data_IF_354188896612
#
_entry.id   IF_354188896612
#
_cell.length_a   1.000
_cell.length_b   1.000
_cell.length_c   1.000
_cell.angle_alpha   90.00
_cell.angle_beta   90.00
_cell.angle_gamma   90.00
#
_symmetry.space_group_name_H-M   'P 1'
#
loop_
_entity.id
_entity.type
_entity.pdbx_description
1 polymer ?
#
# COMPACT_ATOMS: atom_id res chain seq x y z
N UNK A 1 4.30 -4.62 -4.92
CA UNK A 1 4.70 -3.17 -4.58
C UNK A 1 3.56 -3.31 -4.45
N UNK A 2 3.09 -1.98 -3.90
CA UNK A 2 1.64 -0.87 -4.31
C UNK A 2 2.25 -0.21 -5.13
N UNK A 3 1.37 -0.49 -6.24
CA UNK A 3 1.11 -0.31 -7.75
C UNK A 3 0.39 1.72 -7.27
N UNK A 4 -0.58 1.41 -6.76
CA UNK A 4 -1.66 2.57 -6.45
C UNK A 4 -2.94 2.38 -5.91
N UNK A 5 -3.66 3.29 -5.67
CA UNK A 5 -4.82 3.06 -4.84
C UNK A 5 -5.67 4.05 -5.16
N UNK A 6 -7.51 3.80 -5.12
CA UNK A 6 -8.28 4.90 -5.67
C UNK A 6 -9.25 4.43 -4.77
N UNK A 7 -10.31 5.59 -4.73
CA UNK A 7 -11.45 5.74 -3.86
C UNK A 7 -12.65 5.43 -4.69
N UNK A 8 -13.03 4.48 -5.13
CA UNK A 8 -14.36 4.62 -6.54
C UNK A 8 -15.44 4.89 -6.04
N UNK A 9 -16.48 5.56 -6.65
CA UNK A 9 -17.94 5.97 -6.16
C UNK A 9 -18.42 4.36 -7.12
N UNK A 10 -19.26 3.75 -6.71
CA UNK A 10 -20.00 2.59 -7.00
C UNK A 10 -21.40 3.04 -7.59
N UNK A 11 -22.29 2.51 -8.39
CA UNK A 11 -23.40 2.54 -8.82
C UNK A 11 -24.15 1.25 -8.70
N UNK A 12 -23.68 0.26 -8.21
CA UNK A 12 -24.43 -0.92 -7.68
C UNK A 12 -23.61 -1.58 -6.02
N UNK A 13 -23.72 -2.08 -5.17
CA UNK A 13 -23.23 -2.35 -4.41
C UNK A 13 -21.94 -3.86 -5.29
N UNK A 14 -21.29 -3.44 -5.82
CA UNK A 14 -20.35 -4.53 -7.22
C UNK A 14 -19.20 -3.77 -7.39
N UNK A 15 -17.97 -3.95 -7.02
CA UNK A 15 -16.56 -3.86 -7.79
C UNK A 15 -17.16 -4.61 -8.92
N UNK A 16 -16.04 -4.60 -10.17
CA UNK A 16 -15.48 -5.03 -10.88
C UNK A 16 -14.75 -5.15 -11.13
N UNK A 17 -13.26 -6.40 -11.23
CA UNK A 17 -12.38 -6.48 -11.44
C UNK A 17 -11.58 -7.51 -12.39
N UNK A 18 -11.01 -7.05 -13.50
CA UNK A 18 -10.62 -8.04 -14.59
C UNK A 18 -9.98 -7.14 -16.06
N UNK A 19 -10.23 -7.54 -16.90
CA UNK A 19 -10.01 -6.97 -18.19
C UNK A 19 -10.64 -5.33 -18.32
N UNK A 20 -10.11 -4.80 -19.02
CA UNK A 20 -10.96 -3.57 -19.25
C UNK A 20 -11.66 -3.45 -20.37
N UNK A 21 -12.02 -4.69 -20.90
CA UNK A 21 -13.43 -4.84 -22.03
C UNK A 21 -14.94 -5.28 -20.75
N UNK A 22 -15.76 -4.95 -22.15
CA UNK A 22 -17.21 -5.27 -21.39
C UNK A 22 -17.35 -6.98 -21.30
N UNK A 23 -17.57 -7.41 -20.09
CA UNK A 23 -17.90 -8.67 -19.69
C UNK A 23 -18.38 -9.25 -20.41
N UNK A 24 -18.09 -10.46 -21.51
CA UNK A 24 -18.61 -11.69 -22.42
C UNK A 24 -19.88 -12.79 -21.05
N UNK A 25 -19.56 -12.33 -20.32
CA UNK A 25 -20.85 -13.01 -19.71
C UNK A 25 -21.19 -12.65 -18.43
N UNK A 26 -22.80 -13.24 -17.63
CA UNK A 26 -23.46 -12.63 -16.93
C UNK A 26 -23.25 -12.86 -15.71
N UNK A 27 -22.33 -12.19 -14.95
CA UNK A 27 -21.76 -12.58 -13.52
C UNK A 27 -22.23 -11.97 -12.78
N UNK A 28 -23.42 -12.65 -12.18
CA UNK A 28 -24.78 -12.42 -10.88
C UNK A 28 -24.03 -12.96 -9.97
N UNK A 29 -24.04 -12.16 -8.75
CA UNK A 29 -23.55 -12.09 -7.34
C UNK A 29 -24.22 -13.42 -6.35
N UNK A 30 -25.59 -13.38 -6.51
CA UNK A 30 -26.17 -14.21 -6.10
C UNK A 30 -26.19 -14.29 -4.40
N UNK A 31 -26.09 -13.65 -3.85
CA UNK A 31 -25.84 -13.26 -2.54
C UNK A 31 -24.22 -13.39 -2.09
N UNK A 32 -23.66 -14.48 -2.99
CA UNK A 32 -22.16 -14.39 -2.56
C UNK A 32 -21.37 -13.37 -2.08
N UNK A 33 -20.36 -13.42 -1.62
CA UNK A 33 -19.15 -12.47 -1.59
C UNK A 33 -17.98 -12.20 -3.05
N UNK A 34 -18.59 -12.45 -4.01
CA UNK A 34 -17.74 -13.01 -5.28
C UNK A 34 -18.31 -13.90 -6.21
N UNK A 35 -18.66 -13.90 -7.56
CA UNK A 35 -18.78 -14.49 -8.86
C UNK A 35 -17.60 -14.15 -9.61
N UNK A 36 -16.65 -15.28 -10.43
CA UNK A 36 -15.78 -15.13 -11.24
C UNK A 36 -15.96 -15.60 -12.56
N UNK A 37 -15.76 -14.99 -13.39
CA UNK A 37 -15.29 -15.72 -14.88
C UNK A 37 -13.69 -15.42 -15.48
N UNK A 38 -13.90 -16.02 -16.64
CA UNK A 38 -12.38 -16.16 -17.01
C UNK A 38 -11.88 -14.98 -17.08
N UNK A 39 -12.24 -13.88 -17.77
CA UNK A 39 -11.86 -12.25 -17.73
C UNK A 39 -12.10 -11.05 -16.43
N UNK A 40 -13.26 -11.28 -16.00
CA UNK A 40 -13.59 -10.63 -14.68
C UNK A 40 -14.08 -11.16 -13.55
N UNK A 41 -14.07 -10.72 -12.55
CA UNK A 41 -14.62 -10.71 -10.77
C UNK A 41 -15.56 -9.57 -10.70
N UNK A 42 -16.59 -9.79 -10.07
CA UNK A 42 -17.50 -9.10 -9.78
C UNK A 42 -17.94 -9.45 -8.14
N UNK A 43 -17.64 -8.54 -7.15
CA UNK A 43 -16.99 -8.66 -5.65
C UNK A 43 -17.99 -7.61 -5.17
N UNK A 44 -18.64 -8.45 -4.14
CA UNK A 44 -19.73 -7.83 -3.42
C UNK A 44 -19.26 -6.76 -2.56
N UNK A 45 -19.70 -5.50 -2.83
CA UNK A 45 -19.33 -4.47 -1.67
C UNK A 45 -19.90 -3.82 -1.07
N UNK A 46 -19.85 -2.79 -0.45
CA UNK A 46 -20.59 -1.64 0.46
C UNK A 46 -21.82 -1.05 -0.79
N UNK A 47 -23.18 -0.76 -0.04
CA UNK A 47 -23.86 0.20 -0.67
C UNK A 47 -23.24 1.81 -0.95
N UNK A 48 -24.33 2.77 -1.47
CA UNK A 48 -23.56 3.69 -2.16
C UNK A 48 -23.49 5.02 -0.66
N UNK A 49 -22.78 4.21 -0.15
CA UNK A 49 -23.07 5.43 1.10
C UNK A 49 -21.45 5.68 1.58
N UNK A 50 -20.58 5.23 0.51
CA UNK A 50 -19.26 6.09 0.94
C UNK A 50 -18.69 5.15 -0.35
N UNK A 51 -16.93 5.73 -0.83
CA UNK A 51 -16.50 5.36 -1.87
C UNK A 51 -16.02 4.20 -1.46
N UNK A 52 -15.47 3.16 -2.51
CA UNK A 52 -14.71 1.73 -2.22
C UNK A 52 -13.47 1.99 -2.51
N UNK A 53 -12.95 1.79 -0.95
CA UNK A 53 -10.94 1.66 -1.59
C UNK A 53 -10.77 0.46 -2.08
N UNK A 54 -10.05 0.50 -3.52
CA UNK A 54 -9.03 -0.40 -4.31
C UNK A 54 -7.77 0.16 -4.31
N UNK A 55 -6.99 -1.09 -3.77
CA UNK A 55 -5.33 -1.60 -4.02
C UNK A 55 -4.86 -1.90 -4.95
N UNK A 56 -4.02 -1.69 -6.04
CA UNK A 56 -3.40 -2.37 -6.74
C UNK A 56 -2.12 -3.05 -6.32
N UNK A 57 -2.19 -4.02 -6.55
CA UNK A 57 -0.33 -4.50 -6.10
C UNK A 57 0.12 -5.50 -7.17
N UNK A 58 1.52 -5.61 -7.23
CA UNK A 58 2.28 -6.49 -8.07
C UNK A 58 3.37 -6.96 -7.41
N UNK A 59 3.51 -8.32 -7.26
CA UNK A 59 4.36 -9.39 -6.86
C UNK A 59 4.60 -9.53 -4.97
N UNK A 60 4.11 -8.16 -4.40
CA UNK A 60 3.92 -8.13 -3.27
C UNK A 60 2.31 -7.17 -2.92
N UNK A 61 2.19 -8.06 -1.40
CA UNK A 61 0.68 -7.53 -1.01
C UNK A 61 1.25 -7.67 0.52
N UNK A 62 0.16 -6.83 1.41
CA UNK A 62 -0.17 -7.11 3.21
C UNK A 62 -1.17 -8.25 2.90
N UNK A 63 -0.52 -9.47 4.30
CA UNK A 63 -0.96 -10.59 4.58
C UNK A 63 -2.39 -9.93 5.64
N UNK A 64 -3.23 -9.26 5.36
CA UNK A 64 -4.49 -8.41 5.32
C UNK A 64 -5.71 -9.06 4.41
N UNK A 65 -6.74 -8.93 5.05
CA UNK A 65 -8.33 -9.27 4.77
C UNK A 65 -8.59 -10.46 4.94
N UNK A 66 -9.83 -10.67 4.28
CA UNK A 66 -10.30 -12.55 3.71
C UNK A 66 -10.03 -12.39 2.01
N UNK A 67 -9.00 -13.24 1.72
CA UNK A 67 -8.55 -13.84 0.72
C UNK A 67 -10.38 -14.26 0.11
N UNK A 68 -10.61 -13.86 -1.23
CA UNK A 68 -12.39 -14.08 -1.33
C UNK A 68 -11.87 -15.01 -3.02
N UNK A 69 -10.17 -14.84 -3.92
CA UNK A 69 -10.10 -15.35 -4.72
C UNK A 69 -8.75 -15.61 -5.25
N UNK A 70 -8.04 -16.82 -5.26
CA UNK A 70 -6.67 -16.67 -5.59
C UNK A 70 -6.66 -18.10 -7.09
N UNK A 71 -6.99 -17.07 -8.45
CA UNK A 71 -6.48 -18.12 -9.66
C UNK A 71 -6.48 -17.30 -10.73
N UNK A 72 -6.36 -17.46 -11.91
CA UNK A 72 -5.84 -17.00 -13.12
C UNK A 72 -6.98 -15.74 -13.93
N UNK A 73 -6.81 -14.75 -14.47
CA UNK A 73 -7.58 -13.65 -15.00
C UNK A 73 -7.50 -14.03 -16.37
N UNK A 74 -7.70 -13.97 -17.28
CA UNK A 74 -7.23 -14.02 -19.15
C UNK A 74 -7.22 -12.39 -19.05
N UNK A 75 -6.18 -11.65 -19.52
CA UNK A 75 -6.11 -9.98 -19.31
C UNK A 75 -5.23 -9.42 -21.40
N UNK A 76 -6.04 -10.17 -21.99
CA UNK A 76 -5.14 -9.81 -23.36
C UNK A 76 -4.66 -8.66 -23.89
N UNK A 77 -5.69 -7.61 -23.42
CA UNK A 77 -5.16 -6.27 -23.55
C UNK A 77 -4.07 -5.82 -22.53
N UNK A 78 -3.94 -6.12 -21.79
CA UNK A 78 -2.05 -5.98 -20.83
C UNK A 78 -2.59 -5.00 -19.62
N UNK A 79 -4.05 -4.96 -19.27
CA UNK A 79 -4.67 -3.94 -18.44
C UNK A 79 -5.61 -4.87 -17.56
N UNK A 80 -5.25 -3.93 -16.41
CA UNK A 80 -6.16 -4.70 -15.26
C UNK A 80 -6.83 -3.73 -14.50
N UNK A 81 -8.26 -3.52 -14.63
CA UNK A 81 -9.28 -2.58 -14.89
C UNK A 81 -10.00 -2.80 -12.83
N UNK A 82 -10.34 -2.29 -12.31
CA UNK A 82 -11.32 -2.40 -10.85
C UNK A 82 -11.91 -1.14 -10.90
N UNK A 83 -13.13 -1.53 -10.90
CA UNK A 83 -14.70 -0.20 -11.20
C UNK A 83 -15.69 -0.55 -11.18
N UNK A 84 -16.54 0.51 -11.56
CA UNK A 84 -18.25 0.33 -11.07
C UNK A 84 -18.67 -1.16 -12.19
N UNK A 85 -19.63 -1.62 -12.40
CA UNK A 85 -20.43 -2.60 -12.79
C UNK A 85 -20.57 -1.71 -14.10
N UNK A 86 -21.03 -0.60 -14.30
CA UNK A 86 -21.44 0.10 -15.26
C UNK A 86 -20.28 0.52 -15.75
N UNK A 87 -19.02 0.35 -15.49
CA UNK A 87 -18.12 1.35 -16.12
C UNK A 87 -17.71 2.97 -16.01
N UNK A 88 -18.87 3.36 -15.45
CA UNK A 88 -18.84 4.49 -15.52
C UNK A 88 -17.37 5.39 -14.49
N UNK A 89 -16.96 4.45 -13.84
CA UNK A 89 -15.71 4.71 -12.53
C UNK A 89 -14.57 3.97 -12.85
N UNK A 90 -13.61 3.88 -13.22
CA UNK A 90 -12.14 2.70 -13.14
C UNK A 90 -11.47 3.58 -12.98
N UNK A 91 -10.62 2.34 -11.79
CA UNK A 91 -8.75 2.02 -12.16
C UNK A 91 -8.07 1.51 -12.68
N UNK A 92 -7.49 2.14 -13.35
CA UNK A 92 -6.82 1.53 -14.67
C UNK A 92 -5.37 1.58 -14.62
N UNK A 93 -4.42 -0.08 -14.86
CA UNK A 93 -3.25 -0.32 -14.44
C UNK A 93 -2.79 -1.34 -15.75
N UNK A 94 -1.99 -0.19 -16.55
CA UNK A 94 -1.20 -1.31 -17.73
C UNK A 94 0.06 -2.35 -17.08
N UNK A 95 -0.13 -2.99 -17.79
CA UNK A 95 1.76 -4.06 -17.77
C UNK A 95 2.20 -4.46 -19.03
N UNK A 96 3.70 -4.68 -19.38
CA UNK A 96 4.32 -4.72 -20.51
C UNK A 96 3.63 -6.31 -21.34
N UNK A 97 3.33 -7.31 -20.11
CA UNK A 97 2.93 -8.78 -21.47
C UNK A 97 1.60 -8.63 -21.16
N UNK A 98 0.47 -8.86 -21.88
CA UNK A 98 -1.03 -9.30 -21.82
C UNK A 98 -0.82 -10.62 -21.74
N UNK A 99 -1.97 -11.40 -21.12
CA UNK A 99 -2.41 -12.46 -21.14
C UNK A 99 -2.83 -13.22 -19.64
N UNK A 100 -2.67 -14.18 -19.65
CA UNK A 100 -3.33 -14.76 -18.07
C UNK A 100 -1.85 -14.44 -17.15
N UNK A 101 -2.62 -13.86 -15.95
CA UNK A 101 -2.45 -13.33 -14.83
C UNK A 101 -2.32 -14.47 -13.66
N UNK A 102 -1.91 -14.36 -12.84
CA UNK A 102 -2.19 -14.92 -11.68
C UNK A 102 -2.85 -13.64 -10.42
N UNK A 103 -3.70 -13.38 -9.80
CA UNK A 103 -4.62 -12.60 -9.09
C UNK A 103 -4.76 -13.34 -7.59
N UNK A 104 -4.63 -12.89 -6.70
CA UNK A 104 -4.68 -12.50 -5.60
C UNK A 104 -6.10 -11.71 -5.10
N UNK A 105 -7.13 -11.95 -4.82
CA UNK A 105 -8.35 -10.66 -3.98
C UNK A 105 -9.11 -11.08 -2.80
N UNK A 106 -8.31 -10.20 -2.02
CA UNK A 106 -8.52 -10.03 -0.37
C UNK A 106 -9.75 -8.61 -0.28
N UNK A 107 -10.57 -9.11 0.68
CA UNK A 107 -12.00 -7.80 1.07
C UNK A 107 -11.56 -7.70 2.34
N UNK A 108 -11.63 -6.36 3.10
CA UNK A 108 -11.78 -6.56 4.48
C UNK A 108 -13.38 -6.67 5.13
N UNK A 109 -14.34 -6.96 4.21
CA UNK A 109 -15.20 -7.74 4.76
C UNK A 109 -16.25 -8.22 3.51
N UNK A 110 -16.17 -9.92 3.29
CA UNK A 110 -17.10 -10.36 2.81
C UNK A 110 -18.72 -10.12 2.91
N UNK A 111 -18.71 -9.66 1.38
CA UNK A 111 -20.49 -9.36 1.29
C UNK A 111 -20.88 -7.88 1.39
N UNK A 112 -20.10 -7.04 1.76
CA UNK A 112 -19.77 -5.93 2.27
C UNK A 112 -19.14 -4.76 2.34
N UNK A 113 -17.86 -5.19 1.55
CA UNK A 113 -16.53 -4.81 1.40
C UNK A 113 -16.39 -3.09 0.85
N UNK A 114 -15.76 -2.15 2.17
CA UNK A 114 -15.33 -1.05 2.10
C UNK A 114 -14.05 -0.83 1.30
N UNK A 115 -12.99 -2.16 1.07
CA UNK A 115 -11.57 -2.17 1.27
C UNK A 115 -11.06 -3.30 0.50
N UNK A 116 -10.93 -3.12 -1.08
CA UNK A 116 -10.90 -4.36 -2.08
C UNK A 116 -8.70 -4.56 -2.39
N UNK A 117 -7.78 -5.82 -1.97
CA UNK A 117 -6.79 -5.43 -2.61
C UNK A 117 -6.79 -6.57 -3.98
N UNK A 118 -6.30 -6.11 -4.64
CA UNK A 118 -6.27 -6.63 -5.93
C UNK A 118 -4.36 -7.04 -6.37
N UNK A 119 -3.93 -8.19 -6.50
CA UNK A 119 -2.57 -8.37 -6.39
C UNK A 119 -2.35 -8.94 -7.72
N UNK A 120 -1.82 -8.31 -8.23
CA UNK A 120 -1.35 -9.08 -9.40
C UNK A 120 0.38 -9.45 -8.92
N UNK A 121 0.45 -11.17 -9.56
CA UNK A 121 0.93 -11.89 -9.72
C UNK A 121 1.76 -12.34 -8.48
N UNK A 122 0.75 -12.44 -7.04
CA UNK A 122 1.08 -12.17 -5.79
C UNK A 122 2.55 -13.62 -5.88
N UNK A 123 3.35 -13.13 -4.65
CA UNK A 123 3.97 -13.22 -3.95
C UNK A 123 3.87 -14.24 -2.85
N UNK A 124 4.67 -15.53 -3.11
CA UNK A 124 3.97 -16.75 -1.75
C UNK A 124 4.95 -16.81 -0.24
N UNK A 125 6.16 -16.22 -0.43
CA UNK A 125 7.30 -15.86 0.51
C UNK A 125 6.57 -15.12 1.87
N UNK A 126 6.06 -15.49 2.41
CA UNK A 126 5.71 -14.56 3.90
C UNK A 126 7.27 -13.79 4.62
N UNK A 127 7.36 -12.54 4.80
CA UNK A 127 8.39 -11.55 5.02
C UNK A 127 8.06 -10.67 6.42
N UNK A 128 8.94 -10.83 7.42
CA UNK A 128 8.25 -9.27 8.48
C UNK A 128 9.06 -8.32 8.11
N UNK A 129 8.42 -7.18 7.90
CA UNK A 129 9.42 -5.85 7.49
C UNK A 129 10.01 -5.63 8.93
N UNK A 130 11.34 -4.38 8.70
CA UNK A 130 11.61 -3.80 9.57
C UNK A 130 10.67 -2.95 10.67
N UNK A 131 10.39 -3.48 12.05
CA UNK A 131 9.34 -3.15 12.69
C UNK A 131 10.19 -2.35 14.08
N UNK A 132 9.62 -1.52 14.76
CA UNK A 132 10.11 -1.03 16.29
C UNK A 132 9.41 -2.50 17.46
N UNK A 133 10.60 -2.66 18.43
CA UNK A 133 9.91 -3.69 19.77
C UNK A 133 8.26 -3.28 19.74
N UNK A 134 7.51 -4.25 20.08
CA UNK A 134 5.96 -4.04 20.45
C UNK A 134 5.23 -3.33 19.68
N UNK A 135 6.04 -2.76 18.08
CA UNK A 135 5.04 -1.94 17.62
C UNK A 135 4.94 -3.05 15.74
N UNK A 136 5.06 -4.01 15.93
CA UNK A 136 5.22 -4.95 14.65
C UNK A 136 4.21 -4.58 13.42
N UNK A 137 4.04 -4.46 12.40
CA UNK A 137 3.71 -4.40 10.89
C UNK A 137 2.96 -5.51 10.72
N UNK A 138 2.06 -5.41 9.71
CA UNK A 138 1.59 -6.93 9.25
C UNK A 138 2.52 -7.53 8.32
N UNK A 139 2.17 -9.10 7.97
CA UNK A 139 3.10 -9.77 7.54
C UNK A 139 2.71 -9.29 5.85
N UNK A 140 3.61 -9.38 5.38
CA UNK A 140 4.36 -9.27 3.60
C UNK A 140 4.24 -10.62 2.79
N UNK A 141 3.49 -10.95 1.90
CA UNK A 141 3.53 -12.12 0.62
C UNK A 141 4.62 -11.19 -0.30
N UNK A 142 6.08 -11.64 -0.96
CA UNK A 142 6.61 -11.34 -1.76
C UNK A 142 7.25 -12.13 -2.80
N UNK A 143 7.19 -11.60 -4.04
CA UNK A 143 8.00 -13.13 -4.93
C UNK A 143 9.39 -13.75 -4.64
N UNK A 144 10.37 -12.60 -4.30
CA UNK A 144 11.33 -13.22 -3.71
C UNK A 144 11.86 -12.34 -2.83
N UNK A 145 12.06 -12.82 -1.72
CA UNK A 145 12.61 -11.60 -0.30
C UNK A 145 14.24 -11.04 -0.76
N UNK A 146 14.90 -12.02 -1.38
CA UNK A 146 16.69 -11.42 -1.18
C UNK A 146 16.49 -10.58 -2.82
N UNK A 147 15.94 -9.89 -3.19
CA UNK A 147 15.52 -9.05 -4.05
C UNK A 147 14.81 -7.87 -3.25
N UNK A 148 14.37 -7.56 -2.19
CA UNK A 148 13.61 -6.49 -1.37
C UNK A 148 14.80 -5.64 -0.79
N UNK A 149 15.06 -4.51 -1.78
CA UNK A 149 16.04 -3.74 -1.05
C UNK A 149 15.69 -2.83 -0.30
N UNK A 150 16.14 -2.05 0.87
CA UNK A 150 15.88 -1.11 2.01
C UNK A 150 14.50 0.47 1.23
N UNK A 151 15.01 0.51 -0.02
CA UNK A 151 13.67 1.37 -0.75
C UNK A 151 12.71 0.46 -0.66
N UNK A 152 12.71 -0.42 -1.60
CA UNK A 152 11.43 -1.10 -1.19
C UNK A 152 10.76 -1.80 -0.23
N UNK A 153 11.63 -1.70 0.81
CA UNK A 153 11.24 -2.08 2.26
C UNK A 153 10.40 -1.22 2.54
N UNK A 154 10.72 0.41 2.57
CA UNK A 154 10.56 1.56 3.45
C UNK A 154 9.24 1.46 2.55
N UNK A 155 8.96 2.03 0.99
CA UNK A 155 7.63 1.83 -0.27
C UNK A 155 6.69 0.75 0.78
N UNK A 156 7.10 -0.77 1.05
CA UNK A 156 6.01 -1.38 2.00
C UNK A 156 5.37 -0.79 2.90
N UNK A 157 6.29 -0.20 4.15
CA UNK A 157 6.26 0.12 4.98
C UNK A 157 5.52 1.32 5.43
N UNK A 158 5.34 2.47 4.16
CA UNK A 158 4.56 3.24 3.79
C UNK A 158 3.30 3.04 2.81
N UNK A 159 2.92 2.05 2.36
CA UNK A 159 2.05 1.73 1.68
C UNK A 159 0.34 1.50 1.85
N UNK A 160 0.53 1.93 3.63
CA UNK A 160 -0.60 1.90 4.35
C UNK A 160 -0.94 3.15 5.02
N UNK A 161 -2.34 3.85 5.07
CA UNK A 161 -2.24 5.25 5.98
C UNK A 161 -2.93 4.49 7.64
N UNK A 162 -2.83 3.58 8.13
CA UNK A 162 -3.30 2.70 9.50
C UNK A 162 -2.17 2.80 10.62
N UNK A 163 -2.57 2.15 11.49
CA UNK A 163 -1.31 2.27 12.84
C UNK A 163 -0.15 3.60 12.25
N UNK A 164 -0.65 4.47 12.34
CA UNK A 164 0.75 5.22 11.85
C UNK A 164 1.83 5.65 12.66
N UNK A 165 1.57 6.06 14.36
CA UNK A 165 2.95 5.39 14.81
C UNK A 165 3.70 4.34 14.68
N UNK A 166 3.16 3.28 14.10
CA UNK A 166 4.12 2.08 13.81
C UNK A 166 4.78 2.12 12.63
N UNK A 167 3.90 2.53 11.76
CA UNK A 167 4.61 2.79 10.15
C UNK A 167 5.91 3.52 10.33
N UNK A 168 5.68 4.85 10.61
CA UNK A 168 6.39 5.91 11.10
C UNK A 168 7.86 5.56 11.67
N UNK A 169 7.07 4.84 13.34
CA UNK A 169 8.79 4.34 13.79
C UNK A 169 9.82 3.41 12.92
N UNK A 170 8.97 2.62 12.19
CA UNK A 170 9.72 1.55 11.28
C UNK A 170 10.39 2.14 10.23
N UNK A 171 10.03 2.90 9.74
CA UNK A 171 10.26 4.22 8.31
C UNK A 171 11.50 4.52 9.19
N UNK A 172 11.35 5.14 10.11
CA UNK A 172 12.75 6.01 10.80
C UNK A 172 13.28 4.92 11.25
N UNK A 173 13.41 3.70 11.85
CA UNK A 173 14.48 3.07 12.10
C UNK A 173 15.08 2.42 10.83
N UNK A 174 14.01 2.31 9.78
CA UNK A 174 15.04 1.36 8.60
C UNK A 174 16.07 2.75 8.12
N UNK A 175 15.47 4.17 7.81
CA UNK A 175 15.99 4.96 7.49
C UNK A 175 17.82 5.23 8.46
N UNK A 176 17.51 4.60 9.53
CA UNK A 176 18.60 4.70 10.98
C UNK A 176 19.92 3.80 10.31
N UNK A 177 19.10 2.62 10.38
CA UNK A 177 19.59 1.28 10.10
C UNK A 177 20.68 1.08 8.75
N UNK A 178 19.87 2.19 7.94
CA UNK A 178 20.61 1.56 6.32
C UNK A 178 21.80 2.71 5.78
N UNK A 179 21.52 4.28 6.78
CA UNK A 179 22.19 5.20 6.71
C UNK A 179 23.57 4.54 6.58
N UNK A 180 23.79 3.83 7.53
CA UNK A 180 25.22 3.27 7.85
C UNK A 180 26.02 2.06 6.98
N UNK A 181 24.98 1.97 5.91
CA UNK A 181 25.28 0.94 4.94
C UNK A 181 25.59 1.06 3.46
N UNK A 182 25.22 2.32 3.05
CA UNK A 182 25.02 3.06 2.22
C UNK A 182 26.24 3.69 1.72
N UNK A 183 26.91 3.38 0.48
CA UNK A 183 28.56 4.33 0.01
C UNK A 183 28.42 5.30 0.29
N UNK A 184 28.91 5.51 1.01
CA UNK A 184 30.01 7.22 1.20
C UNK A 184 29.33 8.27 0.15
N UNK A 185 29.68 7.95 -1.04
CA UNK A 185 28.84 8.72 -2.62
C UNK A 185 27.53 8.94 -2.65
N UNK A 186 26.72 7.93 -1.81
CA UNK A 186 25.54 8.23 -2.34
C UNK A 186 24.34 8.09 -1.03
N UNK A 187 25.35 8.21 0.16
CA UNK A 187 24.04 8.17 1.87
C UNK A 187 23.36 9.06 1.58
N UNK A 188 23.70 10.49 1.62
CA UNK A 188 23.05 11.89 1.77
C UNK A 188 22.10 11.36 0.98
N UNK A 189 22.36 11.55 -0.30
CA UNK A 189 21.07 11.66 -1.61
C UNK A 189 19.98 10.56 -1.59
N UNK A 190 20.63 8.73 -0.71
CA UNK A 190 19.32 8.28 -0.72
C UNK A 190 18.96 8.66 0.84
N UNK A 191 19.42 9.16 1.43
CA UNK A 191 18.72 8.97 2.90
C UNK A 191 18.08 10.50 2.52
N UNK A 192 17.90 11.53 1.86
CA UNK A 192 17.03 12.43 1.60
C UNK A 192 16.18 12.04 0.48
N UNK A 193 15.89 11.08 0.24
CA UNK A 193 15.13 10.26 -1.07
C UNK A 193 14.14 9.36 0.13
N UNK A 194 14.54 8.86 0.77
CA UNK A 194 13.76 7.79 1.56
C UNK A 194 13.13 9.01 2.60
N UNK A 195 13.66 10.13 2.99
CA UNK A 195 13.11 11.02 3.97
C UNK A 195 12.25 11.68 3.40
N UNK A 196 12.08 11.87 2.11
CA UNK A 196 11.22 12.84 1.23
C UNK A 196 10.27 11.69 1.46
N UNK A 197 10.11 10.54 1.03
CA UNK A 197 9.22 9.29 0.86
C UNK A 197 8.42 9.57 2.22
N UNK A 198 8.91 9.47 3.28
CA UNK A 198 8.14 9.62 4.84
C UNK A 198 6.94 11.13 4.74
N UNK A 199 8.18 11.91 4.04
CA UNK A 199 7.10 13.21 4.15
C UNK A 199 6.18 13.35 3.39
N UNK A 200 6.43 13.07 2.03
CA UNK A 200 5.11 12.45 1.54
C UNK A 200 3.72 12.00 2.18
N UNK A 201 4.23 10.16 2.45
CA UNK A 201 3.50 9.77 3.34
C UNK A 201 2.69 10.75 4.47
N UNK A 202 3.49 11.48 5.07
CA UNK A 202 2.75 12.49 6.11
C UNK A 202 1.73 13.34 5.91
N UNK A 203 1.77 13.62 4.41
CA UNK A 203 0.89 14.32 3.85
C UNK A 203 -0.52 13.67 3.51
N UNK A 204 -0.87 12.61 3.20
CA UNK A 204 -1.65 11.76 3.41
C UNK A 204 -2.69 11.59 4.83
N UNK A 205 -1.57 11.22 5.76
CA UNK A 205 -1.98 11.08 6.89
C UNK A 205 -3.19 12.44 8.10
N UNK A 206 -2.29 13.34 7.32
CA UNK A 206 -2.74 15.15 7.87
C UNK A 206 -2.61 15.86 6.66
N UNK A 207 -3.59 15.92 6.00
CA UNK A 207 -4.34 16.33 4.73
C UNK A 207 -4.01 18.23 4.74
N UNK A 208 -4.14 18.57 6.25
CA UNK A 208 -3.31 19.97 6.48
C UNK A 208 -2.04 20.24 6.47
N UNK A 209 -1.39 19.48 6.27
CA UNK A 209 -0.08 19.86 6.53
C UNK A 209 0.27 20.74 4.88
N UNK A 210 0.68 21.93 5.05
CA UNK A 210 1.51 22.43 4.04
C UNK A 210 2.53 21.64 3.70
N UNK A 211 3.41 22.10 2.19
CA UNK A 211 4.50 21.48 1.31
C UNK A 211 5.97 22.22 2.84
N UNK A 212 5.27 23.27 2.94
CA UNK A 212 6.52 24.00 4.23
C UNK A 212 6.72 23.55 5.06
N UNK A 213 5.83 23.13 5.72
CA UNK A 213 5.34 22.07 6.97
C UNK A 213 6.46 20.43 6.63
N UNK A 214 5.60 20.30 5.92
CA UNK A 214 5.98 19.06 5.43
C UNK A 214 7.72 18.56 5.27
N UNK A 215 8.12 19.92 4.56
CA UNK A 215 9.07 19.50 4.64
C UNK A 215 10.40 20.01 5.41
N UNK A 216 9.78 21.22 6.50
CA UNK A 216 10.12 20.92 8.04
C UNK A 216 10.39 19.81 8.90
N UNK A 217 9.11 18.91 8.98
CA UNK A 217 8.92 18.25 9.88
C UNK A 217 10.19 16.92 8.74
N UNK A 218 10.19 17.07 7.60
CA UNK A 218 11.24 16.14 6.77
C UNK A 218 13.03 16.37 7.10
N UNK A 219 13.23 17.66 7.33
CA UNK A 219 14.52 18.20 7.57
C UNK A 219 14.72 17.58 9.38
N UNK A 220 13.57 17.96 10.45
CA UNK A 220 13.78 17.64 11.69
C UNK A 220 14.02 16.11 11.74
N UNK A 221 13.31 15.24 10.87
CA UNK A 221 13.98 13.71 10.56
C UNK A 221 15.46 13.30 10.33
N UNK A 222 15.41 14.15 8.97
CA UNK A 222 16.89 14.12 8.59
C UNK A 222 17.76 14.15 9.58
N UNK A 223 18.01 15.71 10.54
CA UNK A 223 18.93 16.08 11.00
C UNK A 223 18.96 15.08 12.02
N UNK A 224 18.15 14.47 12.99
CA UNK A 224 18.28 13.37 13.88
C UNK A 224 18.40 12.04 13.82
N UNK A 225 18.44 11.52 12.21
CA UNK A 225 19.19 10.10 11.74
C UNK A 225 20.53 10.62 11.35
N UNK A 226 20.63 11.55 10.90
CA UNK A 226 22.32 12.49 10.77
C UNK A 226 23.13 12.48 11.79
N UNK A 227 22.35 12.40 13.19
CA UNK A 227 23.23 13.02 14.18
C UNK A 227 23.88 11.66 14.93
N UNK A 228 24.43 11.48 16.36
CA UNK A 228 24.92 10.51 16.75
C UNK A 228 23.89 9.42 16.85
N UNK A 229 24.71 7.95 16.26
CA UNK A 229 23.94 6.63 16.26
C UNK A 229 23.19 6.16 17.50
N UNK A 230 21.79 6.09 17.61
CA UNK A 230 21.30 5.87 18.94
C UNK A 230 21.51 4.64 19.99
N UNK A 231 21.62 4.71 21.29
CA UNK A 231 22.30 3.17 21.73
C UNK A 231 20.93 2.33 21.47
N UNK A 232 19.49 3.18 21.54
CA UNK A 232 18.39 2.04 20.96
C UNK A 232 17.31 2.80 20.33
N UNK A 233 17.98 2.14 19.21
CA UNK A 233 16.87 2.60 17.24
C UNK A 233 15.73 2.47 17.70
N UNK A 234 15.25 1.74 18.56
CA UNK A 234 13.76 1.10 18.44
C UNK A 234 12.68 2.37 19.03
N UNK A 235 13.99 3.20 20.13
CA UNK A 235 13.29 3.99 21.31
C UNK A 235 13.33 5.11 20.74
N UNK A 236 14.20 5.28 20.02
CA UNK A 236 14.87 7.05 19.60
C UNK A 236 13.96 7.08 18.08
N UNK A 237 13.36 5.68 17.27
CA UNK A 237 12.78 5.78 16.04
C UNK A 237 11.32 6.05 16.71
N UNK A 238 10.80 5.70 17.21
CA UNK A 238 9.31 5.96 18.50
C UNK A 238 9.72 7.22 18.84
N UNK A 239 9.66 7.91 19.46
CA UNK A 239 10.40 9.34 20.43
C UNK A 239 9.88 10.28 18.94
N UNK A 240 10.91 10.27 17.83
CA UNK A 240 10.87 11.00 16.79
C UNK A 240 9.47 10.93 15.98
N UNK A 241 9.13 9.26 15.91
CA UNK A 241 8.08 9.57 15.11
C UNK A 241 6.57 9.96 16.04
N UNK A 242 6.90 10.08 17.60
CA UNK A 242 5.31 10.51 18.67
C UNK A 242 5.69 12.17 18.13
N UNK A 243 6.88 12.29 18.02
CA UNK A 243 7.07 14.13 17.99
C UNK A 243 6.52 14.11 16.86
N UNK A 244 7.10 14.01 15.68
CA UNK A 244 6.39 14.50 14.16
C UNK A 244 5.04 14.12 14.06
N UNK A 245 4.29 13.28 14.87
CA UNK A 245 2.99 12.96 14.35
C UNK A 245 2.01 13.91 14.90
N UNK A 246 2.60 14.72 16.57
CA UNK A 246 2.29 15.43 17.63
C UNK A 246 2.22 16.93 16.56
N UNK A 247 3.04 17.18 15.97
CA UNK A 247 3.82 18.67 14.95
C UNK A 247 2.93 18.14 13.41
N UNK A 248 2.78 17.14 12.94
CA UNK A 248 1.85 17.29 11.69
C UNK A 248 -0.07 17.12 12.09
N UNK A 249 -0.30 17.26 13.78
CA UNK A 249 -1.73 16.86 13.90
C UNK A 249 -2.11 18.69 14.30
N UNK A 250 -1.15 19.52 13.55
CA UNK A 250 -1.53 21.02 14.70
C UNK A 250 -1.06 21.43 16.27
N UNK A 251 -0.34 20.53 16.97
CA UNK A 251 0.34 20.57 18.23
C UNK A 251 1.32 21.38 18.39
N UNK A 252 1.02 22.61 18.03
CA UNK A 252 2.26 23.82 18.65
C UNK A 252 2.75 23.19 20.29
N UNK A 253 4.10 22.53 20.38
CA UNK A 253 4.63 22.39 21.68
C UNK A 253 4.91 24.48 22.19
#
# INVERSE_FOLDING_TARGET
MLVGNADIPLNHPVIRVGSAEIPDDVLALQGRALVAGARHLHIAARAQVGLVRVRLWNGASPVEGTVIFDGSLRLDGGVVCAGDVLGISSFKYGFDVPGNRRMLVSVDDPGSASRVDVVIDPGMQEVSLTACRNHALPLFRVVDSSSLDSTDELGLILSAHNIPLRRLAAAVKLVSLVAGKDDAARRSVMMEFRVRMIGEWLRWISPILTEGETSSLSSFILERVQGEAPVDVDSFAIEISSEVLRRAAGGNS
#
